data_IF_211826832461
#
_entry.id   IF_211826832461
#
_cell.length_a   1.000
_cell.length_b   1.000
_cell.length_c   1.000
_cell.angle_alpha   90.00
_cell.angle_beta   90.00
_cell.angle_gamma   90.00
#
_symmetry.space_group_name_H-M   'P 1'
#
loop_
_entity.id
_entity.type
_entity.pdbx_description
1 polymer ?
#
# COMPACT_ATOMS: atom_id res chain seq x y z
N UNK A 1 -13.23 27.95 -31.51
CA UNK A 1 -13.38 26.66 -30.71
C UNK A 1 -13.09 27.30 -28.97
N UNK A 2 -14.07 27.02 -27.91
CA UNK A 2 -14.25 27.99 -27.19
C UNK A 2 -12.92 28.01 -26.06
N UNK A 3 -11.94 28.76 -26.10
CA UNK A 3 -10.60 28.44 -25.22
C UNK A 3 -11.27 28.44 -24.07
N UNK A 4 -12.08 28.74 -23.03
CA UNK A 4 -12.71 28.89 -21.87
C UNK A 4 -13.21 27.63 -21.79
N UNK A 5 -14.06 26.74 -22.27
CA UNK A 5 -14.14 25.17 -22.35
C UNK A 5 -13.21 24.34 -22.46
N UNK A 6 -11.88 24.52 -23.65
CA UNK A 6 -11.18 24.07 -23.15
C UNK A 6 -10.53 24.10 -22.37
N UNK A 7 -10.38 24.94 -21.33
CA UNK A 7 -9.32 25.19 -19.92
C UNK A 7 -10.14 24.59 -18.96
N UNK A 8 -11.73 24.69 -19.28
CA UNK A 8 -12.48 24.23 -17.94
C UNK A 8 -12.61 22.63 -18.49
N UNK A 9 -12.57 22.25 -19.12
CA UNK A 9 -12.01 20.28 -19.34
C UNK A 9 -10.87 20.36 -18.88
N UNK A 10 -10.10 21.00 -18.90
CA UNK A 10 -8.87 20.09 -18.63
C UNK A 10 -8.67 20.32 -17.37
N UNK A 11 -9.26 21.45 -16.57
CA UNK A 11 -9.48 21.44 -15.17
C UNK A 11 -10.41 20.41 -14.16
N UNK A 12 -11.21 20.40 -14.99
CA UNK A 12 -12.29 19.27 -14.38
C UNK A 12 -11.66 17.50 -14.71
N UNK A 13 -10.76 17.46 -15.85
CA UNK A 13 -9.55 16.05 -15.90
C UNK A 13 -8.79 16.01 -14.87
N UNK A 14 -8.03 17.14 -14.70
CA UNK A 14 -7.02 17.30 -13.94
C UNK A 14 -7.86 16.89 -12.08
N UNK A 15 -9.02 17.62 -11.99
CA UNK A 15 -9.43 17.26 -10.58
C UNK A 15 -9.61 16.32 -10.47
N UNK A 16 -10.57 15.82 -11.48
CA UNK A 16 -11.03 13.60 -11.20
C UNK A 16 -9.63 12.99 -10.88
N UNK A 17 -8.33 13.51 -11.73
CA UNK A 17 -7.38 12.19 -11.72
C UNK A 17 -6.55 12.70 -10.54
N UNK A 18 -6.72 13.95 -9.81
CA UNK A 18 -5.88 13.98 -8.77
C UNK A 18 -6.53 13.36 -7.53
N UNK A 19 -8.31 13.54 -7.31
CA UNK A 19 -8.83 12.71 -6.58
C UNK A 19 -8.89 11.46 -6.71
N UNK A 20 -9.10 10.75 -7.78
CA UNK A 20 -8.31 9.02 -7.57
C UNK A 20 -7.20 8.47 -7.70
N UNK A 21 -6.14 9.34 -7.96
CA UNK A 21 -5.04 9.20 -7.68
C UNK A 21 -4.66 9.63 -6.02
N UNK A 22 -5.08 10.04 -5.46
CA UNK A 22 -4.49 10.47 -4.16
C UNK A 22 -5.66 10.54 -2.88
N UNK A 23 -6.56 11.41 -3.59
CA UNK A 23 -7.41 11.86 -2.06
C UNK A 23 -8.26 10.62 -2.22
N UNK A 24 -8.74 9.65 -2.82
CA UNK A 24 -9.84 8.38 -2.56
C UNK A 24 -9.42 7.93 -1.63
N UNK A 25 -7.74 7.50 -1.11
CA UNK A 25 -7.18 7.06 -0.07
C UNK A 25 -6.98 7.09 0.93
N UNK A 26 -7.04 8.44 1.37
CA UNK A 26 -7.07 9.74 2.59
C UNK A 26 -8.76 9.28 3.25
N UNK A 27 -9.73 10.04 1.76
CA UNK A 27 -10.83 9.96 2.74
C UNK A 27 -11.92 8.46 3.03
N UNK A 28 -11.29 7.14 1.75
CA UNK A 28 -11.63 5.92 2.38
C UNK A 28 -11.14 5.94 4.14
N UNK A 29 -9.44 6.16 4.58
CA UNK A 29 -9.20 5.46 5.78
C UNK A 29 -9.62 6.64 6.60
N UNK A 30 -9.96 7.59 6.50
CA UNK A 30 -10.41 8.91 7.43
C UNK A 30 -11.70 8.00 8.48
N UNK A 31 -12.72 7.46 7.42
CA UNK A 31 -13.62 6.78 7.94
C UNK A 31 -13.41 5.66 8.84
N UNK A 32 -12.30 4.99 8.72
CA UNK A 32 -12.16 3.52 9.62
C UNK A 32 -11.26 3.97 11.10
N UNK A 33 -11.35 3.29 11.86
CA UNK A 33 -11.01 3.28 13.12
C UNK A 33 -10.39 1.96 13.39
N UNK A 34 -9.88 2.08 14.89
CA UNK A 34 -9.24 1.40 15.51
C UNK A 34 -10.13 -0.01 16.27
N UNK A 35 -9.87 -0.97 16.24
CA UNK A 35 -11.00 -1.55 16.83
C UNK A 35 -10.94 -1.50 18.09
N UNK A 36 -12.11 -1.51 19.20
CA UNK A 36 -12.30 -1.58 20.36
C UNK A 36 -11.79 -2.04 20.80
N UNK A 37 -10.67 -1.79 21.91
CA UNK A 37 -9.92 -3.40 23.05
C UNK A 37 -11.30 -3.32 24.54
N UNK A 38 -11.53 -4.72 24.59
CA UNK A 38 -12.51 -5.01 25.31
C UNK A 38 -11.65 -5.00 26.40
N UNK A 39 -11.90 -4.35 27.78
CA UNK A 39 -11.11 -4.87 28.79
C UNK A 39 -11.00 -5.92 29.33
N UNK A 40 -10.24 -6.69 28.97
CA UNK A 40 -9.84 -7.74 29.64
C UNK A 40 -9.04 -7.39 30.63
N UNK A 41 -9.14 -7.96 32.11
CA UNK A 41 -8.55 -7.71 33.14
C UNK A 41 -6.77 -7.88 32.78
N UNK A 42 -6.05 -7.20 31.87
CA UNK A 42 -4.12 -7.00 32.12
C UNK A 42 -4.10 -5.50 32.27
N UNK A 43 -3.17 -5.83 33.44
CA UNK A 43 -2.92 -4.92 34.54
C UNK A 43 -1.29 -4.06 33.35
N UNK A 44 -1.81 -3.49 31.88
CA UNK A 44 -0.50 -3.30 31.37
C UNK A 44 -1.38 -1.84 30.54
N UNK A 45 -1.18 -0.47 31.18
CA UNK A 45 -1.72 0.39 29.82
C UNK A 45 -0.49 0.48 28.70
N UNK A 46 -0.64 -0.55 27.91
CA UNK A 46 0.04 -0.46 26.88
C UNK A 46 -0.42 -1.38 25.94
N UNK A 47 -1.62 -1.11 25.17
CA UNK A 47 -2.36 -2.35 23.90
C UNK A 47 -1.21 -1.62 22.64
N UNK A 48 -0.99 -2.43 21.69
CA UNK A 48 -0.50 -2.32 21.00
C UNK A 48 -1.04 -2.76 19.58
N UNK A 49 -0.63 -1.59 18.38
CA UNK A 49 -1.65 -0.98 17.20
C UNK A 49 -0.56 -1.91 16.16
N UNK A 50 -0.97 -3.23 15.57
CA UNK A 50 -0.64 -3.99 14.65
C UNK A 50 -1.59 -3.62 12.99
N UNK A 51 -0.88 -3.27 12.29
CA UNK A 51 -1.66 -3.38 10.55
C UNK A 51 -1.38 -4.37 9.90
N UNK A 52 -2.11 -5.50 9.83
CA UNK A 52 -1.90 -6.83 9.42
C UNK A 52 -2.68 -6.73 7.78
N UNK A 53 -1.37 -7.12 7.12
CA UNK A 53 -1.83 -7.29 5.25
C UNK A 53 -1.49 -8.86 5.00
N UNK A 54 -2.38 -8.85 4.35
CA UNK A 54 -2.25 -10.47 3.71
C UNK A 54 -2.33 -10.44 1.86
N UNK A 55 -1.60 -11.33 1.05
CA UNK A 55 -1.81 -11.53 -0.49
C UNK A 55 -1.59 -10.30 -1.20
N UNK A 56 -0.94 -9.27 -0.85
CA UNK A 56 -0.68 -7.81 -1.77
C UNK A 56 -0.22 -8.36 -3.30
N UNK A 57 0.54 -9.52 -3.96
CA UNK A 57 0.66 -10.33 -5.25
C UNK A 57 1.01 -8.88 -6.63
N UNK A 58 2.91 -8.74 -5.88
CA UNK A 58 3.21 -7.65 -6.65
C UNK A 58 3.42 -8.69 -7.83
N UNK A 59 2.53 -7.78 -9.02
CA UNK A 59 3.02 -8.54 -10.42
C UNK A 59 4.57 -8.23 -10.58
N UNK A 60 5.09 -9.58 -11.63
CA UNK A 60 6.21 -9.81 -11.92
C UNK A 60 6.19 -9.19 -13.06
N UNK A 61 7.61 -9.19 -13.89
CA UNK A 61 8.16 -8.76 -15.05
C UNK A 61 7.44 -9.15 -16.62
N UNK A 62 7.41 -10.59 -15.97
CA UNK A 62 7.37 -11.68 -17.18
C UNK A 62 5.08 -11.75 -18.12
N UNK A 63 4.74 -11.46 -17.54
CA UNK A 63 3.31 -11.83 -17.32
C UNK A 63 2.57 -10.28 -17.81
N UNK A 64 2.89 -9.77 -17.27
CA UNK A 64 2.60 -7.99 -17.02
C UNK A 64 2.55 -7.34 -18.04
N UNK A 65 1.79 -6.32 -18.66
CA UNK A 65 1.70 -5.33 -19.28
C UNK A 65 2.37 -4.17 -18.40
N UNK A 66 3.61 -3.11 -18.65
CA UNK A 66 4.35 -2.19 -17.74
C UNK A 66 3.35 -1.28 -17.16
N UNK A 67 2.20 -0.90 -18.15
CA UNK A 67 1.26 0.15 -17.38
C UNK A 67 0.32 -0.55 -16.94
N UNK A 68 0.01 -1.48 -16.57
CA UNK A 68 -0.89 -2.32 -15.49
C UNK A 68 0.08 -2.44 -14.02
N UNK A 69 1.00 -3.09 -14.42
CA UNK A 69 2.44 -3.20 -12.88
C UNK A 69 2.30 -1.59 -12.46
N UNK A 70 2.67 -0.70 -13.27
CA UNK A 70 2.47 0.73 -12.51
C UNK A 70 1.51 1.05 -11.83
N UNK A 71 0.36 0.76 -12.49
CA UNK A 71 -1.21 1.52 -11.92
C UNK A 71 -1.43 0.57 -10.28
N UNK A 72 -1.07 -0.74 -10.69
CA UNK A 72 -1.05 -1.52 -9.30
C UNK A 72 -0.22 -1.24 -8.07
N UNK A 73 1.08 -1.45 -8.87
CA UNK A 73 2.10 -0.84 -7.54
C UNK A 73 1.57 0.70 -7.11
N UNK A 74 1.20 1.51 -8.31
CA UNK A 74 1.21 2.92 -7.53
C UNK A 74 -0.34 2.97 -6.34
N UNK A 75 -1.49 1.91 -6.64
CA UNK A 75 -2.38 1.95 -5.70
C UNK A 75 -2.22 1.19 -4.44
N UNK A 76 -1.37 0.34 -4.22
CA UNK A 76 -0.78 -0.47 -3.40
C UNK A 76 0.47 0.59 -2.54
N UNK A 77 0.96 1.25 -2.98
CA UNK A 77 1.75 2.18 -2.26
C UNK A 77 0.92 3.32 -1.87
N UNK A 78 0.08 3.85 -2.72
CA UNK A 78 -0.41 4.86 -1.74
C UNK A 78 -1.97 4.56 -0.50
N UNK A 79 -2.44 3.29 -1.02
CA UNK A 79 -2.70 2.35 0.25
C UNK A 79 -2.68 1.99 1.46
N UNK A 80 -0.99 1.53 1.20
CA UNK A 80 0.01 1.29 2.01
C UNK A 80 0.38 2.23 3.03
N UNK A 81 1.00 3.50 2.47
CA UNK A 81 1.30 4.52 3.06
C UNK A 81 0.25 5.84 3.94
N UNK A 82 -0.96 5.91 2.95
CA UNK A 82 -1.78 6.35 3.49
C UNK A 82 -2.68 5.90 4.83
N UNK A 83 -2.42 4.48 5.12
CA UNK A 83 -2.65 3.68 6.29
C UNK A 83 -1.73 4.39 7.33
N UNK A 84 -0.33 3.53 6.89
CA UNK A 84 0.86 3.55 7.97
C UNK A 84 0.67 5.21 8.70
N UNK A 85 0.61 6.30 7.59
CA UNK A 85 0.29 7.66 8.15
C UNK A 85 -0.65 8.39 8.93
N UNK A 86 -1.79 7.57 8.47
CA UNK A 86 -3.02 7.72 9.03
C UNK A 86 -3.18 6.94 10.76
N UNK A 87 -2.86 5.71 10.68
CA UNK A 87 -3.12 5.23 11.95
C UNK A 87 -2.20 5.08 12.72
N UNK A 88 -0.91 5.07 12.40
CA UNK A 88 0.48 5.01 12.94
C UNK A 88 0.59 3.79 14.01
N UNK A 89 0.66 2.57 13.26
CA UNK A 89 0.67 1.36 13.79
C UNK A 89 2.13 1.69 15.09
N UNK A 90 1.97 0.15 15.73
CA UNK A 90 3.26 0.39 16.24
C UNK A 90 4.11 -0.79 15.47
N UNK A 91 3.96 -1.94 14.22
CA UNK A 91 4.28 -2.76 13.91
C UNK A 91 3.14 -2.96 12.41
N UNK A 92 3.79 -3.85 11.54
CA UNK A 92 2.95 -4.12 10.04
C UNK A 92 3.51 -5.60 9.49
N UNK A 93 2.26 -6.35 10.02
CA UNK A 93 2.70 -7.40 9.57
C UNK A 93 2.06 -8.03 7.94
N UNK A 94 3.52 -7.98 7.35
CA UNK A 94 2.90 -9.02 5.87
C UNK A 94 2.89 -10.36 5.74
N UNK A 95 1.42 -10.99 5.86
CA UNK A 95 1.39 -12.58 6.14
C UNK A 95 1.55 -13.53 4.97
N UNK A 96 2.29 -12.85 3.93
CA UNK A 96 3.21 -14.14 2.67
C UNK A 96 2.60 -13.43 1.69
N UNK A 97 2.79 -14.33 0.13
CA UNK A 97 2.28 -14.17 -0.90
C UNK A 97 2.37 -12.30 -1.39
N UNK A 98 3.73 -12.27 -1.26
CA UNK A 98 4.13 -10.72 -1.29
C UNK A 98 4.71 -10.79 -2.94
N UNK A 99 5.00 -11.73 -3.72
CA UNK A 99 5.23 -11.77 -5.13
C UNK A 99 4.63 -12.80 -6.07
N UNK A 100 3.62 -12.58 -6.86
CA UNK A 100 3.24 -13.68 -7.62
C UNK A 100 4.33 -14.32 -8.55
N UNK A 101 5.60 -13.60 -9.27
CA UNK A 101 6.47 -14.91 -9.74
C UNK A 101 7.47 -15.02 -9.40
N UNK A 102 7.51 -14.95 -7.95
CA UNK A 102 8.68 -15.20 -7.41
C UNK A 102 9.17 -16.39 -7.20
N UNK A 103 8.30 -17.85 -7.50
CA UNK A 103 8.52 -19.16 -8.09
C UNK A 103 9.60 -18.97 -9.30
N UNK A 104 9.24 -18.20 -10.06
CA UNK A 104 9.79 -18.45 -11.65
C UNK A 104 11.32 -17.49 -11.88
N UNK A 105 11.71 -16.51 -10.80
CA UNK A 105 12.29 -15.45 -10.60
C UNK A 105 13.75 -15.97 -10.46
N UNK A 106 14.56 -15.32 -11.52
CA UNK A 106 15.86 -15.98 -11.29
C UNK A 106 16.82 -15.16 -9.76
N UNK A 107 17.90 -15.60 -9.69
CA UNK A 107 18.37 -14.18 -8.38
C UNK A 107 18.69 -13.36 -8.55
N UNK A 108 18.93 -12.38 -9.48
CA UNK A 108 18.55 -11.02 -9.70
C UNK A 108 17.48 -10.72 -9.90
N UNK A 109 16.71 -10.91 -10.54
CA UNK A 109 14.66 -10.80 -10.67
C UNK A 109 14.20 -10.35 -9.46
N UNK A 110 14.62 -11.90 -8.54
CA UNK A 110 13.99 -12.13 -7.13
C UNK A 110 14.85 -10.90 -6.24
N UNK A 111 16.16 -10.49 -6.10
CA UNK A 111 16.35 -9.30 -5.63
C UNK A 111 15.93 -7.92 -5.81
N UNK A 112 15.92 -7.76 -7.69
CA UNK A 112 15.11 -6.36 -7.35
C UNK A 112 13.51 -6.37 -7.11
N UNK A 113 12.99 -7.39 -7.40
CA UNK A 113 11.04 -7.57 -6.81
C UNK A 113 11.39 -7.76 -5.29
N UNK A 114 12.09 -8.32 -4.87
CA UNK A 114 12.39 -7.55 -2.77
C UNK A 114 12.69 -6.38 -2.68
N UNK A 115 13.53 -5.83 -3.63
CA UNK A 115 13.86 -3.96 -3.58
C UNK A 115 12.38 -3.71 -3.40
N UNK A 116 12.24 -3.76 -4.62
CA UNK A 116 10.55 -2.78 -5.13
C UNK A 116 9.66 -3.05 -4.05
N UNK A 117 9.28 -4.21 -3.83
CA UNK A 117 8.54 -4.60 -2.58
C UNK A 117 9.18 -4.10 -1.10
N UNK A 118 9.84 -3.46 -0.78
CA UNK A 118 10.23 -3.36 0.15
C UNK A 118 10.72 -1.74 0.28
N UNK A 119 10.61 -1.10 -1.11
CA UNK A 119 10.43 0.51 -1.28
C UNK A 119 8.65 0.67 -1.47
N UNK A 120 7.90 -0.16 -1.86
CA UNK A 120 6.34 -0.14 -1.44
C UNK A 120 6.11 0.02 -0.21
N UNK A 121 6.51 -1.13 0.20
CA UNK A 121 5.83 -1.26 1.75
C UNK A 121 6.80 -0.06 2.88
N UNK A 122 7.62 0.83 2.47
CA UNK A 122 8.41 1.22 3.40
C UNK A 122 7.40 1.68 4.53
N UNK A 123 8.03 1.52 5.65
CA UNK A 123 7.23 2.69 7.01
C UNK A 123 7.93 3.48 7.56
N UNK A 124 7.61 4.63 8.40
CA UNK A 124 8.07 5.50 9.03
C UNK A 124 8.99 5.23 10.16
N UNK A 125 10.00 6.07 10.73
CA UNK A 125 11.01 5.84 11.49
C UNK A 125 10.03 5.82 12.97
N UNK A 126 10.34 4.35 13.53
CA UNK A 126 9.26 4.44 14.91
C UNK A 126 8.33 2.64 14.64
N UNK A 127 7.79 2.38 12.78
CA UNK A 127 6.74 1.67 12.80
C UNK A 127 7.54 0.19 12.58
N UNK A 128 7.38 -0.78 12.82
CA UNK A 128 8.45 -2.37 12.72
C UNK A 128 7.62 -3.23 11.84
N UNK A 129 8.42 -3.35 10.27
CA UNK A 129 8.08 -4.12 9.51
C UNK A 129 8.69 -5.58 9.47
N UNK A 130 7.35 -6.51 9.53
CA UNK A 130 7.76 -7.97 9.91
C UNK A 130 6.43 -8.90 8.25
N UNK A 131 7.46 -9.42 7.28
CA UNK A 131 7.47 -10.23 6.41
C UNK A 131 7.42 -11.74 6.81
N UNK A 132 6.46 -12.13 6.96
CA UNK A 132 6.38 -13.41 7.55
C UNK A 132 6.83 -14.49 6.17
N UNK A 133 6.60 -14.34 4.81
CA UNK A 133 7.15 -15.00 4.24
C UNK A 133 7.62 -14.30 2.87
N UNK A 134 8.84 -14.34 2.16
CA UNK A 134 9.02 -13.90 1.01
C UNK A 134 8.60 -14.97 -0.14
N UNK A 135 9.22 -15.93 -0.28
CA UNK A 135 9.33 -17.03 -0.76
C UNK A 135 7.52 -17.32 -1.19
N UNK A 136 6.71 -18.02 -2.03
CA UNK A 136 5.76 -19.16 -2.03
C UNK A 136 5.77 -20.44 -1.45
#
# INVERSE_FOLDING_TARGET
FNRFLFFYLILLFLSAFTFNEYFIYYFTIFNCRWPKVVKVDFNRDSYQRLLVLSDPHLLGDVEGHWFDKLRREWQMYMSFQSAVNWFRPDGVFILGDLLDEGKWANEEQWDRYVANAKQLFNTPSGVQLHVCRWKP
#
